data_IF_155049396211
#
_entry.id   IF_155049396211
#
_cell.length_a   1.000
_cell.length_b   1.000
_cell.length_c   1.000
_cell.angle_alpha   90.00
_cell.angle_beta   90.00
_cell.angle_gamma   90.00
#
_symmetry.space_group_name_H-M   'P 1'
#
loop_
_entity.id
_entity.type
_entity.pdbx_description
1 polymer ?
#
# COMPACT_ATOMS: atom_id res chain seq x y z
N UNK A 1 35.89 -3.31 -13.74
CA UNK A 1 34.62 -2.67 -12.26
C UNK A 1 34.09 -3.95 -12.26
N UNK A 2 34.05 -4.61 -11.44
CA UNK A 2 33.48 -6.16 -11.15
C UNK A 2 31.71 -5.00 -11.02
N UNK A 3 31.02 -6.64 -11.99
CA UNK A 3 29.21 -6.01 -11.27
C UNK A 3 29.36 -6.60 -10.20
N UNK A 4 27.89 -6.30 -9.38
CA UNK A 4 27.73 -5.88 -8.05
C UNK A 4 27.27 -7.54 -7.89
N UNK A 5 27.91 -8.29 -7.39
CA UNK A 5 27.21 -9.81 -6.81
C UNK A 5 25.10 -9.57 -6.29
N UNK A 6 24.76 -10.33 -6.87
CA UNK A 6 23.53 -10.00 -6.80
C UNK A 6 22.87 -10.19 -5.29
N UNK A 7 23.67 -10.53 -3.97
CA UNK A 7 23.81 -10.53 -2.70
C UNK A 7 23.84 -8.94 -2.28
N UNK A 8 24.68 -8.27 -2.49
CA UNK A 8 24.75 -6.50 -2.52
C UNK A 8 23.85 -5.57 -2.57
N UNK A 9 22.79 -5.62 -3.67
CA UNK A 9 21.57 -5.26 -4.20
C UNK A 9 20.25 -5.41 -3.25
N UNK A 10 20.49 -7.11 -3.01
CA UNK A 10 19.62 -6.69 -1.44
C UNK A 10 19.53 -6.95 -0.71
N UNK A 11 20.74 -6.55 -0.08
CA UNK A 11 21.44 -5.95 1.21
C UNK A 11 21.05 -4.63 1.17
N UNK A 12 21.60 -3.44 0.74
CA UNK A 12 20.42 -2.36 -0.01
C UNK A 12 19.25 -1.65 0.43
N UNK A 13 18.84 -2.65 -0.62
CA UNK A 13 17.28 -2.64 -0.45
C UNK A 13 16.34 -2.61 0.97
N UNK A 14 16.95 -4.34 1.08
CA UNK A 14 16.63 -4.23 2.38
C UNK A 14 16.73 -3.30 3.95
N UNK A 15 17.87 -2.87 3.08
CA UNK A 15 18.33 -1.45 4.26
C UNK A 15 17.53 -0.35 4.39
N UNK A 16 17.14 0.45 3.05
CA UNK A 16 16.25 1.36 2.92
C UNK A 16 14.88 0.99 2.97
N UNK A 17 14.79 -0.26 3.22
CA UNK A 17 13.30 -0.57 3.61
C UNK A 17 13.24 -0.17 5.22
N UNK A 18 14.12 -0.72 5.82
CA UNK A 18 14.06 -0.29 7.11
C UNK A 18 13.98 0.86 7.48
N UNK A 19 14.95 1.79 7.28
CA UNK A 19 14.52 3.16 7.30
C UNK A 19 13.46 4.38 6.79
N UNK A 20 13.00 3.56 6.29
CA UNK A 20 11.32 3.60 5.05
C UNK A 20 10.32 3.48 6.59
N UNK A 21 10.70 2.32 6.90
CA UNK A 21 9.39 2.01 7.80
C UNK A 21 9.64 2.69 9.53
N UNK A 22 10.68 2.85 9.63
CA UNK A 22 10.24 3.34 10.90
C UNK A 22 10.65 4.90 10.71
N UNK A 23 10.97 5.72 9.28
CA UNK A 23 10.29 6.87 9.14
C UNK A 23 8.56 7.21 9.17
N UNK A 24 8.11 6.33 8.41
CA UNK A 24 6.54 6.36 8.27
C UNK A 24 6.10 6.02 9.30
N UNK A 25 6.19 5.22 10.84
CA UNK A 25 5.94 4.93 12.14
C UNK A 25 6.44 6.07 12.70
N UNK A 26 7.51 6.70 12.36
CA UNK A 26 7.55 8.02 13.02
C UNK A 26 6.34 9.03 12.71
N UNK A 27 5.99 9.15 11.82
CA UNK A 27 5.52 10.23 11.17
C UNK A 27 3.44 9.67 11.24
N UNK A 28 3.89 8.91 11.57
CA UNK A 28 2.71 8.40 11.83
C UNK A 28 1.77 8.41 13.25
N UNK A 29 3.25 8.23 14.64
CA UNK A 29 3.35 8.90 15.32
C UNK A 29 2.50 10.05 15.69
N UNK A 30 4.25 10.81 14.81
CA UNK A 30 3.79 12.41 14.92
C UNK A 30 2.15 12.39 15.23
N UNK A 31 1.97 12.25 13.46
CA UNK A 31 0.48 12.87 13.38
C UNK A 31 -0.65 12.34 14.12
N UNK A 32 -0.26 11.36 14.92
CA UNK A 32 -1.11 10.45 16.17
C UNK A 32 -1.24 11.59 17.20
N UNK A 33 -0.01 12.07 18.01
CA UNK A 33 0.38 12.99 19.02
C UNK A 33 -0.55 14.14 18.62
N UNK A 34 -0.17 14.57 17.26
CA UNK A 34 -0.84 16.20 17.28
C UNK A 34 -2.17 16.21 16.84
N UNK A 35 -2.93 15.36 16.41
CA UNK A 35 -4.49 15.53 16.57
C UNK A 35 -5.10 14.84 17.93
N UNK A 36 -4.40 13.97 18.80
CA UNK A 36 -4.69 13.38 20.29
C UNK A 36 -5.64 14.66 20.73
N UNK A 37 -5.28 15.71 20.76
CA UNK A 37 -6.15 16.97 21.86
C UNK A 37 -7.24 17.23 21.24
N UNK A 38 -7.66 17.24 19.57
CA UNK A 38 -8.65 17.41 18.89
C UNK A 38 -9.76 16.32 19.42
N UNK A 39 -9.07 14.92 19.17
CA UNK A 39 -9.50 13.43 19.17
C UNK A 39 -10.46 13.50 20.73
N UNK A 40 -10.07 13.80 21.70
CA UNK A 40 -10.39 13.80 23.44
C UNK A 40 -11.72 14.90 23.27
N UNK A 41 -11.72 16.09 23.03
CA UNK A 41 -12.47 16.79 23.04
C UNK A 41 -14.03 16.46 21.97
N UNK A 42 -13.65 16.49 20.70
CA UNK A 42 -14.41 15.79 19.71
C UNK A 42 -15.33 14.51 19.41
N UNK A 43 -14.37 13.82 19.73
CA UNK A 43 -14.81 12.36 19.49
C UNK A 43 -15.17 11.65 20.27
N UNK A 44 -14.24 11.89 21.42
CA UNK A 44 -14.66 10.94 22.94
C UNK A 44 -15.68 11.18 23.10
N UNK A 45 -16.51 12.37 23.01
CA UNK A 45 -17.25 12.85 23.59
C UNK A 45 -18.70 12.64 23.06
N UNK A 46 -18.55 11.60 21.79
CA UNK A 46 -19.54 10.96 20.70
C UNK A 46 -20.28 9.59 21.91
N UNK A 47 -21.32 9.09 21.73
CA UNK A 47 -22.14 7.84 22.02
C UNK A 47 -21.29 7.00 21.35
N UNK A 48 -21.13 5.49 21.94
CA UNK A 48 -20.36 4.75 21.97
C UNK A 48 -20.87 4.23 20.11
N UNK A 49 -22.46 4.53 19.87
CA UNK A 49 -22.88 3.62 18.63
C UNK A 49 -22.74 4.37 17.37
N UNK A 50 -22.12 6.07 17.64
CA UNK A 50 -21.95 6.67 16.34
C UNK A 50 -20.88 5.58 15.40
N UNK A 51 -21.04 5.85 14.44
CA UNK A 51 -20.82 4.38 13.27
C UNK A 51 -19.45 5.39 12.98
N UNK A 52 -19.59 6.93 12.90
CA UNK A 52 -18.36 7.36 12.70
C UNK A 52 -17.39 7.38 13.34
N UNK A 53 -17.79 7.16 15.25
CA UNK A 53 -16.44 7.23 15.58
C UNK A 53 -15.68 5.96 15.48
N UNK A 54 -16.30 4.64 15.28
CA UNK A 54 -15.74 3.48 14.42
C UNK A 54 -14.69 3.71 13.51
N UNK A 55 -15.19 4.83 12.48
CA UNK A 55 -14.67 4.18 11.16
C UNK A 55 -13.46 5.00 11.71
N UNK A 56 -13.50 6.44 12.40
CA UNK A 56 -12.13 6.98 12.94
C UNK A 56 -11.20 6.31 13.38
N UNK A 57 -11.70 5.29 14.24
CA UNK A 57 -10.94 4.82 15.25
C UNK A 57 -10.36 3.70 14.29
N UNK A 58 -10.93 2.79 13.74
CA UNK A 58 -10.69 1.95 12.53
C UNK A 58 -9.48 2.59 11.39
N UNK A 59 -9.53 3.53 10.64
CA UNK A 59 -8.65 3.95 10.17
C UNK A 59 -7.50 4.71 10.80
N UNK A 60 -7.51 5.18 11.87
CA UNK A 60 -6.12 5.49 12.44
C UNK A 60 -5.32 4.56 13.01
N UNK A 61 -5.78 3.61 13.74
CA UNK A 61 -5.10 2.62 14.86
C UNK A 61 -5.05 1.63 14.02
N UNK A 62 -5.74 1.25 13.09
CA UNK A 62 -5.51 0.05 12.36
C UNK A 62 -4.40 0.16 11.53
N UNK A 63 -4.01 1.41 11.03
CA UNK A 63 -3.10 2.01 10.15
C UNK A 63 -1.51 2.02 10.92
N UNK A 64 -1.64 2.33 12.12
CA UNK A 64 -0.65 2.44 13.32
C UNK A 64 -0.04 0.75 13.85
N UNK A 65 -0.90 -0.03 13.89
CA UNK A 65 -0.80 -1.48 14.31
C UNK A 65 -0.16 -1.91 13.30
N UNK A 66 -0.69 -1.65 12.00
CA UNK A 66 -0.13 -2.33 10.64
C UNK A 66 1.49 -1.67 10.62
N UNK A 67 1.52 -0.68 10.82
CA UNK A 67 2.87 -0.03 10.70
C UNK A 67 3.42 -0.51 12.01
N UNK A 68 3.21 -0.43 12.94
CA UNK A 68 4.16 -1.44 13.80
C UNK A 68 4.47 -3.07 13.54
N UNK A 69 3.34 -3.68 13.17
CA UNK A 69 3.62 -4.64 12.96
C UNK A 69 4.83 -5.50 11.35
N UNK A 70 4.58 -4.41 10.76
CA UNK A 70 5.49 -4.12 9.30
C UNK A 70 7.05 -4.00 9.69
N UNK A 71 7.34 -3.12 10.78
CA UNK A 71 8.27 -2.84 11.46
C UNK A 71 9.08 -3.46 12.23
N UNK A 72 8.19 -4.55 13.23
CA UNK A 72 8.55 -5.67 13.25
C UNK A 72 9.13 -6.84 13.27
N UNK A 73 8.24 -7.03 11.92
CA UNK A 73 8.59 -8.42 10.80
C UNK A 73 9.51 -7.63 10.27
N UNK A 74 9.92 -6.78 9.35
CA UNK A 74 10.93 -6.22 9.39
C UNK A 74 12.42 -6.54 9.91
N UNK A 75 12.27 -6.20 11.15
CA UNK A 75 13.18 -6.64 11.91
C UNK A 75 13.57 -8.24 11.67
N UNK A 76 12.27 -8.95 12.02
CA UNK A 76 12.48 -10.10 12.32
C UNK A 76 13.58 -10.82 10.66
N UNK A 77 12.36 -10.37 9.56
CA UNK A 77 13.38 -10.68 8.21
C UNK A 77 14.70 -10.72 8.34
N UNK A 78 15.08 -9.58 8.51
CA UNK A 78 16.76 -9.34 8.52
C UNK A 78 17.48 -9.86 9.36
N UNK A 79 17.07 -10.20 10.44
CA UNK A 79 17.80 -10.94 11.54
C UNK A 79 17.69 -13.02 10.90
N UNK A 80 16.87 -13.03 10.51
CA UNK A 80 16.59 -14.25 9.85
C UNK A 80 16.44 -15.27 8.43
N UNK A 81 17.48 -14.24 7.28
CA UNK A 81 17.18 -14.15 6.54
C UNK A 81 17.40 -15.63 5.91
N UNK A 82 18.04 -16.55 6.06
CA UNK A 82 18.17 -18.12 5.61
C UNK A 82 16.67 -18.97 6.37
N UNK A 83 16.01 -18.45 6.97
CA UNK A 83 14.96 -19.62 7.64
C UNK A 83 13.31 -19.37 6.84
N UNK A 84 13.07 -17.65 6.13
CA UNK A 84 11.88 -17.59 6.01
C UNK A 84 11.22 -18.48 5.01
N UNK A 85 9.80 -19.14 5.48
CA UNK A 85 9.01 -19.82 4.38
C UNK A 85 8.43 -19.12 3.66
N UNK A 86 8.14 -19.84 2.91
CA UNK A 86 6.96 -19.30 1.58
C UNK A 86 5.65 -18.70 2.39
N UNK A 87 4.79 -19.75 3.23
CA UNK A 87 4.05 -19.51 4.18
C UNK A 87 3.69 -18.15 4.82
N UNK A 88 4.83 -17.78 5.03
CA UNK A 88 5.24 -16.89 6.18
C UNK A 88 4.71 -15.41 5.37
N UNK A 89 5.57 -15.55 4.70
CA UNK A 89 5.73 -13.90 3.21
C UNK A 89 4.32 -14.32 2.66
N UNK A 90 3.52 -15.25 2.49
CA UNK A 90 2.19 -15.17 2.24
C UNK A 90 1.33 -14.00 3.33
N UNK A 91 1.49 -15.15 4.19
CA UNK A 91 0.89 -14.36 5.27
C UNK A 91 0.72 -12.50 5.83
N UNK A 92 2.16 -12.55 5.62
CA UNK A 92 2.85 -10.78 5.65
C UNK A 92 1.91 -10.31 4.25
N UNK A 93 1.79 -10.54 3.49
CA UNK A 93 1.46 -9.95 1.86
C UNK A 93 -0.10 -10.00 2.16
N UNK A 94 -0.82 -10.85 2.68
CA UNK A 94 -2.37 -11.13 2.98
C UNK A 94 -2.80 -10.15 3.91
N UNK A 95 -1.99 -9.96 5.16
CA UNK A 95 -2.49 -8.68 6.16
C UNK A 95 -1.97 -7.35 5.71
N UNK A 96 -0.99 -7.24 5.25
CA UNK A 96 -0.67 -5.61 4.21
C UNK A 96 -2.11 -5.38 3.30
N UNK A 97 -2.51 -6.57 2.21
CA UNK A 97 -3.30 -6.47 1.11
C UNK A 97 -5.32 -5.98 2.52
N UNK A 98 -4.77 -6.64 3.44
CA UNK A 98 -6.51 -6.49 4.28
C UNK A 98 -6.33 -5.12 4.67
N UNK A 99 -5.49 -4.38 5.21
CA UNK A 99 -5.28 -3.37 5.90
C UNK A 99 -5.37 -2.37 4.88
N UNK A 100 -4.48 -2.47 3.62
CA UNK A 100 -5.26 -1.43 2.45
C UNK A 100 -6.25 -1.13 2.02
N UNK A 101 -7.12 -2.59 1.91
CA UNK A 101 -8.74 -2.53 1.47
C UNK A 101 -9.56 -1.63 2.66
N UNK A 102 -8.95 -2.31 4.24
CA UNK A 102 -10.11 -1.56 5.20
C UNK A 102 -9.78 0.37 5.16
N UNK A 103 -8.19 0.86 5.03
CA UNK A 103 -8.16 1.69 4.91
C UNK A 103 -8.68 2.68 3.65
N UNK A 104 -8.80 1.60 2.23
CA UNK A 104 -9.59 2.48 1.12
C UNK A 104 -11.40 2.60 1.55
N UNK A 105 -11.64 1.79 1.83
CA UNK A 105 -12.97 1.50 2.55
C UNK A 105 -13.56 2.69 3.29
N UNK A 106 -12.49 2.80 4.53
CA UNK A 106 -12.54 4.02 4.95
C UNK A 106 -12.62 5.45 4.78
N UNK A 107 -11.56 5.85 4.03
CA UNK A 107 -11.22 6.89 3.04
C UNK A 107 -12.70 6.89 2.04
N UNK A 108 -13.14 6.30 1.12
CA UNK A 108 -14.13 6.10 0.66
C UNK A 108 -15.93 6.24 1.11
N UNK A 109 -16.08 5.52 2.67
CA UNK A 109 -16.81 5.69 3.50
C UNK A 109 -16.86 7.36 3.66
N UNK A 110 -15.83 7.49 3.85
CA UNK A 110 -15.87 8.99 4.53
C UNK A 110 -16.32 10.19 3.63
N UNK A 111 -15.92 9.64 2.10
CA UNK A 111 -16.81 10.63 1.15
C UNK A 111 -17.94 10.17 0.57
N UNK A 112 -18.27 9.35 1.00
CA UNK A 112 -20.11 9.26 0.80
C UNK A 112 -20.69 9.52 1.95
N UNK A 113 -20.11 9.53 3.36
CA UNK A 113 -20.90 10.62 3.97
C UNK A 113 -20.83 11.78 3.62
N UNK A 114 -19.98 12.98 3.46
CA UNK A 114 -19.68 13.58 3.16
C UNK A 114 -21.13 14.45 1.89
N UNK A 115 -20.79 13.29 0.58
CA UNK A 115 -22.00 13.37 -0.27
C UNK A 115 -23.09 13.01 0.33
N UNK A 116 -23.23 12.26 1.00
CA UNK A 116 -25.02 12.53 1.70
C UNK A 116 -24.99 13.38 2.47
N UNK A 117 -24.56 14.20 3.12
CA UNK A 117 -25.06 15.46 3.63
C UNK A 117 -25.34 16.37 2.61
N UNK A 118 -24.38 16.70 2.07
CA UNK A 118 -24.75 17.37 0.48
C UNK A 118 -25.79 17.53 -0.38
N UNK A 119 -26.27 15.63 -0.97
CA UNK A 119 -27.00 15.17 -2.07
C UNK A 119 -28.73 15.57 -0.98
N UNK A 120 -29.15 16.28 -0.17
CA UNK A 120 -30.37 16.08 0.50
C UNK A 120 -31.54 15.66 -0.07
N UNK A 121 -31.66 14.66 -0.36
CA UNK A 121 -33.15 13.21 -0.59
C UNK A 121 -32.86 12.02 -1.26
N UNK A 122 -31.72 12.48 -2.06
CA UNK A 122 -31.75 11.34 -3.34
C UNK A 122 -31.55 10.20 -3.21
N UNK A 123 -32.66 8.90 -1.85
CA UNK A 123 -32.18 7.71 -1.61
C UNK A 123 -31.71 6.53 -3.00
N UNK A 124 -31.87 7.06 -4.33
CA UNK A 124 -31.68 6.58 -5.15
C UNK A 124 -29.66 6.24 -5.51
N UNK A 125 -29.40 8.10 -5.40
CA UNK A 125 -27.83 7.92 -5.49
C UNK A 125 -27.23 7.44 -4.48
N UNK A 126 -28.05 7.40 -3.00
CA UNK A 126 -26.72 6.87 -1.68
C UNK A 126 -27.11 5.22 -2.39
N UNK A 127 -27.95 4.39 -2.48
CA UNK A 127 -27.74 3.11 -3.34
C UNK A 127 -26.45 3.05 -4.13
N UNK A 128 -27.12 3.35 -5.22
CA UNK A 128 -26.46 3.56 -5.99
C UNK A 128 -24.88 3.41 -6.12
N UNK A 129 -24.04 4.55 -4.91
CA UNK A 129 -22.83 4.50 -4.91
C UNK A 129 -22.17 3.61 -3.76
N UNK A 130 -23.22 3.20 -2.63
CA UNK A 130 -23.16 2.13 -1.99
C UNK A 130 -22.66 0.77 -2.60
N UNK A 131 -23.68 0.17 -3.53
CA UNK A 131 -23.17 -0.26 -4.33
C UNK A 131 -22.17 -0.50 -5.43
N UNK A 132 -21.94 0.30 -6.17
CA UNK A 132 -20.66 1.13 -6.89
C UNK A 132 -19.16 0.57 -5.96
N UNK A 133 -19.07 1.60 -4.92
CA UNK A 133 -18.16 1.07 -3.66
C UNK A 133 -17.91 -0.29 -3.55
N UNK A 134 -18.65 -1.11 -3.08
CA UNK A 134 -19.25 -2.89 -2.92
C UNK A 134 -18.38 -3.19 -4.50
N UNK A 135 -19.05 -3.11 -5.34
CA UNK A 135 -18.27 -3.82 -6.03
C UNK A 135 -17.02 -3.44 -6.86
N UNK A 136 -16.43 -2.18 -6.26
CA UNK A 136 -15.16 -1.67 -6.48
C UNK A 136 -14.23 -2.55 -5.62
N UNK A 137 -14.20 -2.76 -4.25
CA UNK A 137 -14.05 -3.30 -3.14
C UNK A 137 -14.09 -4.67 -3.52
N UNK A 138 -14.93 -5.56 -4.19
CA UNK A 138 -15.03 -6.63 -4.50
C UNK A 138 -14.17 -6.99 -5.72
N UNK A 139 -13.85 -6.37 -6.60
CA UNK A 139 -13.33 -6.53 -8.00
C UNK A 139 -11.73 -6.31 -7.57
N UNK A 140 -11.63 -5.46 -6.45
CA UNK A 140 -9.98 -5.29 -6.42
C UNK A 140 -9.17 -6.22 -5.31
N UNK A 141 -10.42 -6.83 -4.39
CA UNK A 141 -9.85 -8.21 -3.93
C UNK A 141 -9.97 -9.50 -4.96
N UNK A 142 -10.85 -9.42 -5.57
CA UNK A 142 -10.62 -10.56 -6.92
C UNK A 142 -8.99 -10.63 -7.49
N UNK A 143 -9.21 -9.14 -7.95
CA UNK A 143 -7.43 -8.58 -8.98
C UNK A 143 -6.69 -8.79 -8.09
N UNK A 144 -6.59 -8.75 -6.99
CA UNK A 144 -5.22 -8.53 -6.06
C UNK A 144 -4.77 -10.55 -5.29
N UNK A 145 -6.15 -11.15 -5.44
CA UNK A 145 -6.40 -12.61 -5.38
C UNK A 145 -5.27 -13.29 -6.65
N UNK A 146 -6.06 -12.62 -7.40
CA UNK A 146 -5.26 -13.28 -9.08
C UNK A 146 -4.16 -13.03 -9.59
N UNK A 147 -3.63 -12.04 -8.85
CA UNK A 147 -2.44 -11.24 -9.45
C UNK A 147 -1.35 -11.92 -8.25
N UNK A 148 -1.61 -11.66 -7.22
CA UNK A 148 -0.72 -12.87 -6.38
C UNK A 148 -0.71 -14.28 -6.65
N UNK A 149 -1.74 -15.14 -7.12
CA UNK A 149 -1.67 -16.38 -7.43
C UNK A 149 -0.81 -16.83 -8.85
N UNK A 150 -0.27 -15.45 -9.19
CA UNK A 150 0.51 -15.47 -10.62
C UNK A 150 2.12 -14.67 -10.03
N UNK A 151 2.80 -14.47 -8.90
CA UNK A 151 3.26 -13.32 -8.44
C UNK A 151 4.70 -14.61 -8.59
N UNK A 152 5.56 -14.78 -9.07
CA UNK A 152 7.00 -15.54 -8.25
C UNK A 152 7.47 -14.55 -7.66
N UNK A 153 7.83 -14.71 -6.46
CA UNK A 153 8.41 -14.37 -5.22
C UNK A 153 9.84 -14.84 -5.12
N UNK A 154 10.66 -14.03 -5.59
CA UNK A 154 11.84 -14.57 -5.11
C UNK A 154 12.41 -14.26 -3.57
N UNK A 155 13.51 -15.01 -2.91
CA UNK A 155 13.59 -14.56 -1.12
C UNK A 155 13.84 -13.44 -0.63
N UNK A 156 14.03 -13.58 0.69
CA UNK A 156 13.26 -12.32 1.34
C UNK A 156 11.79 -11.51 1.07
N UNK A 157 10.79 -12.38 0.50
CA UNK A 157 9.67 -12.08 0.28
C UNK A 157 9.30 -10.62 -0.65
N UNK A 158 10.35 -10.72 -1.68
CA UNK A 158 10.51 -9.87 -2.57
C UNK A 158 10.15 -10.59 -3.90
N UNK A 159 9.32 -9.65 -4.43
CA UNK A 159 8.45 -9.50 -5.87
C UNK A 159 9.81 -9.45 -7.07
N UNK A 160 9.77 -10.57 -7.37
CA UNK A 160 10.30 -11.32 -8.61
C UNK A 160 10.64 -9.60 -9.76
N UNK A 161 9.08 -9.39 -10.15
CA UNK A 161 8.91 -8.49 -11.52
C UNK A 161 7.46 -7.64 -10.35
N UNK A 162 7.47 -6.30 -10.10
CA UNK A 162 6.42 -5.65 -9.54
C UNK A 162 5.38 -6.17 -10.74
N UNK A 163 4.23 -6.40 -10.89
CA UNK A 163 3.03 -6.87 -11.84
C UNK A 163 2.84 -5.27 -11.94
N UNK A 164 2.86 -4.12 -11.59
CA UNK A 164 2.47 -2.47 -12.03
C UNK A 164 3.35 -2.41 -13.47
N UNK A 165 5.03 -3.51 -13.75
CA UNK A 165 5.60 -3.12 -15.41
C UNK A 165 4.30 -4.06 -16.31
N UNK A 166 3.72 -5.05 -15.71
CA UNK A 166 2.59 -5.96 -16.42
C UNK A 166 1.19 -5.13 -16.78
N UNK A 167 0.86 -4.42 -15.84
CA UNK A 167 -0.29 -3.65 -15.71
C UNK A 167 0.14 -2.02 -16.55
N UNK A 168 0.75 -1.31 -16.41
CA UNK A 168 1.72 -0.16 -17.12
C UNK A 168 1.90 -0.97 -18.36
N UNK A 169 2.62 -2.01 -18.72
CA UNK A 169 2.39 -2.50 -19.93
C UNK A 169 1.07 -2.67 -20.89
N UNK A 170 0.19 -3.30 -19.98
CA UNK A 170 -1.21 -3.13 -20.45
C UNK A 170 -2.16 -2.51 -20.80
N UNK A 171 -1.55 -1.23 -19.77
CA UNK A 171 -2.33 -0.12 -19.07
C UNK A 171 -2.30 0.97 -20.58
N UNK A 172 -0.69 1.02 -21.29
CA UNK A 172 -0.48 1.98 -22.12
C UNK A 172 -1.14 1.70 -23.32
N UNK A 173 -1.92 0.32 -23.29
CA UNK A 173 -2.72 -0.03 -24.79
C UNK A 173 -3.83 0.40 -24.61
N UNK A 174 -4.97 0.69 -24.01
CA UNK A 174 -6.59 1.27 -23.41
C UNK A 174 -6.79 2.00 -22.79
N UNK A 175 -7.40 3.27 -23.18
CA UNK A 175 -8.31 4.17 -22.72
C UNK A 175 -8.12 5.44 -22.03
N UNK A 176 -8.71 6.76 -22.13
CA UNK A 176 -8.15 7.62 -21.28
C UNK A 176 -9.60 8.17 -20.11
N UNK A 177 -9.95 7.56 -19.59
CA UNK A 177 -10.58 7.43 -18.41
C UNK A 177 -10.25 7.37 -16.88
N UNK A 178 -9.10 6.79 -17.56
CA UNK A 178 -8.15 6.12 -16.17
C UNK A 178 -7.26 7.13 -15.91
N UNK A 179 -7.32 8.64 -15.91
CA UNK A 179 -6.18 9.78 -15.66
C UNK A 179 -7.48 10.16 -14.50
N UNK A 180 -8.67 10.32 -14.78
CA UNK A 180 -9.82 10.43 -13.39
C UNK A 180 -9.46 9.53 -11.99
N UNK A 181 -8.95 7.77 -12.22
CA UNK A 181 -8.99 7.45 -11.12
C UNK A 181 -7.36 7.49 -11.10
N UNK A 182 -6.43 8.28 -11.45
CA UNK A 182 -5.25 8.30 -10.72
C UNK A 182 -5.52 9.85 -10.21
N UNK A 183 -6.46 10.48 -10.15
CA UNK A 183 -6.56 11.56 -9.60
C UNK A 183 -7.33 11.26 -8.01
N UNK A 184 -7.68 10.48 -7.91
CA UNK A 184 -9.22 10.39 -6.56
C UNK A 184 -7.96 9.85 -5.41
N UNK A 185 -6.69 9.37 -5.45
CA UNK A 185 -6.08 9.07 -4.35
C UNK A 185 -5.40 7.65 -4.55
N UNK A 186 -5.68 6.95 -5.47
CA UNK A 186 -5.09 5.25 -5.58
C UNK A 186 -3.78 5.42 -6.12
N UNK A 187 -3.44 6.91 -6.37
CA UNK A 187 -1.84 6.49 -6.26
C UNK A 187 -1.27 6.38 -5.11
N UNK A 188 -1.52 6.69 -3.77
CA UNK A 188 -0.84 6.22 -2.38
C UNK A 188 -0.62 4.73 -2.47
N UNK A 189 -1.17 4.15 -2.80
CA UNK A 189 -0.65 2.74 -3.24
C UNK A 189 0.32 2.32 -3.67
N UNK A 190 0.23 2.99 -4.92
CA UNK A 190 1.46 3.36 -5.89
C UNK A 190 2.85 3.76 -5.01
N UNK A 191 2.56 4.65 -4.35
CA UNK A 191 3.58 5.10 -3.59
C UNK A 191 3.73 4.16 -2.24
N UNK A 192 3.49 3.99 -1.42
CA UNK A 192 3.26 3.08 -0.31
C UNK A 192 3.86 1.59 -0.93
N UNK A 193 3.44 0.86 -1.69
CA UNK A 193 3.65 -0.32 -2.06
C UNK A 193 4.86 0.10 -3.42
N UNK A 194 5.21 1.20 -3.84
CA UNK A 194 5.71 1.33 -5.19
C UNK A 194 7.63 2.17 -4.45
N UNK A 195 7.04 2.91 -3.48
CA UNK A 195 8.57 3.56 -3.30
C UNK A 195 9.84 2.30 -3.20
N UNK A 196 9.24 1.24 -2.25
CA UNK A 196 10.38 0.52 -2.38
C UNK A 196 10.78 -0.30 -3.52
N UNK A 197 9.86 0.04 -4.57
CA UNK A 197 10.05 -0.70 -6.06
C UNK A 197 10.56 0.19 -6.64
N UNK A 198 10.53 1.55 -6.64
CA UNK A 198 11.19 2.53 -7.62
C UNK A 198 12.57 3.08 -7.34
N UNK A 199 12.96 2.57 -6.13
CA UNK A 199 13.93 2.59 -5.72
C UNK A 199 15.31 1.44 -6.60
N UNK A 200 14.28 0.17 -6.25
CA UNK A 200 14.96 -1.16 -6.87
C UNK A 200 14.81 -0.75 -8.49
N UNK A 201 14.13 -0.15 -9.24
CA UNK A 201 14.42 0.39 -10.75
C UNK A 201 15.22 1.31 -11.26
N UNK A 202 15.52 1.57 -10.26
CA UNK A 202 16.41 2.95 -10.98
C UNK A 202 17.83 2.31 -11.22
N UNK A 203 18.15 0.95 -9.76
CA UNK A 203 19.78 0.73 -9.64
C UNK A 203 19.68 -0.29 -10.89
N UNK A 204 18.31 -0.94 -11.21
CA UNK A 204 18.45 -1.83 -12.13
C UNK A 204 18.52 -1.31 -13.88
N UNK A 205 18.11 0.10 -13.90
CA UNK A 205 18.23 0.62 -15.24
C UNK A 205 19.08 1.03 -15.30
N UNK A 206 20.10 1.82 -14.15
CA UNK A 206 21.58 2.44 -14.01
C UNK A 206 22.64 1.21 -14.42
N UNK A 207 22.38 -0.30 -13.74
CA UNK A 207 23.39 -1.05 -14.10
C UNK A 207 23.47 -1.41 -15.44
N UNK A 208 21.38 -1.77 -16.53
CA UNK A 208 21.57 -1.69 -17.64
C UNK A 208 22.44 -0.94 -18.74
N UNK A 209 22.46 0.56 -18.28
CA UNK A 209 22.51 1.79 -19.32
C UNK A 209 24.06 1.57 -18.77
N UNK A 210 24.45 1.13 -17.98
CA UNK A 210 26.57 1.02 -17.70
C UNK A 210 26.96 -0.35 -18.84
N UNK A 211 26.24 -1.45 -19.14
CA UNK A 211 26.74 -2.74 -19.39
C UNK A 211 26.67 -2.12 -21.28
N UNK A 212 25.42 -1.23 -21.44
CA UNK A 212 25.58 -0.69 -22.80
C UNK A 212 26.42 0.10 -23.21
N UNK A 213 26.70 1.37 -22.31
CA UNK A 213 27.86 1.92 -22.71
C UNK A 213 29.31 1.41 -23.11
N UNK A 214 29.67 -0.23 -22.35
CA UNK A 214 30.63 -0.53 -22.21
C UNK A 214 30.85 -1.74 -23.61
N UNK A 215 29.65 -2.00 -24.15
CA UNK A 215 29.82 -2.99 -25.27
C UNK A 215 29.51 -1.80 -26.62
N UNK A 216 30.03 -0.79 -26.26
CA UNK A 216 30.12 0.84 -27.37
C UNK A 216 31.86 1.33 -27.57
N UNK A 217 32.02 0.69 -26.62
CA UNK A 217 34.04 1.11 -26.27
C UNK A 217 34.73 0.07 -26.81
#
# INVERSE_FOLDING_TARGET
MSTPHPDTLTASTMYALRCAAYSALAFHIWEWMIGFPFEITYIWRKPRSSAVKWQYFGSRYIGIAAQIGNTIVSEYIHSSYERITWHFCLRLHIQQLIVCQWLLFSLEYSLIQRLIALSGRDAVLKFSLCVLVLAEHITLMAASVTMFRRAELIGACLAHRPCIEVAVNAWKKKVPLTSLVMRDGSWVFGVVSGAPLIFSHRNVAQASTHSRLLLLL
#
